data_IF_538719787940
#
_entry.id   IF_538719787940
#
_cell.length_a   1.000
_cell.length_b   1.000
_cell.length_c   1.000
_cell.angle_alpha   90.00
_cell.angle_beta   90.00
_cell.angle_gamma   90.00
#
_symmetry.space_group_name_H-M   'P 1'
#
loop_
_entity.id
_entity.type
_entity.pdbx_description
1 polymer ?
#
# COMPACT_ATOMS: atom_id res chain seq x y z
N UNK A 1 -29.34 1.81 -25.65
CA UNK A 1 -29.88 1.11 -24.63
C UNK A 1 -29.00 1.06 -23.29
N UNK A 2 -29.40 1.76 -22.32
CA UNK A 2 -28.59 1.62 -20.77
C UNK A 2 -27.04 1.31 -20.69
N UNK A 3 -26.58 2.50 -20.47
CA UNK A 3 -25.32 2.50 -19.38
C UNK A 3 -25.68 1.58 -18.34
N UNK A 4 -25.01 0.54 -18.38
CA UNK A 4 -24.58 -0.39 -16.54
C UNK A 4 -23.64 -1.04 -16.49
N UNK A 5 -22.12 -0.29 -16.98
CA UNK A 5 -21.20 -0.71 -16.41
C UNK A 5 -21.34 -0.31 -14.50
N UNK A 6 -21.57 -1.23 -13.56
CA UNK A 6 -21.40 -0.89 -12.40
C UNK A 6 -20.10 -0.42 -11.64
N UNK A 7 -20.21 0.92 -11.43
CA UNK A 7 -18.89 1.36 -10.84
C UNK A 7 -18.45 0.72 -9.78
N UNK A 8 -18.14 -0.14 -9.36
CA UNK A 8 -17.44 -0.66 -8.12
C UNK A 8 -16.57 0.55 -7.59
N UNK A 9 -17.05 1.36 -6.51
CA UNK A 9 -16.60 2.23 -5.92
C UNK A 9 -14.90 1.71 -5.26
N UNK A 10 -13.66 1.57 -6.29
CA UNK A 10 -12.63 1.14 -5.99
C UNK A 10 -11.83 2.43 -6.87
N UNK A 11 -12.25 3.66 -6.49
CA UNK A 11 -11.44 4.55 -6.90
C UNK A 11 -10.29 4.84 -5.87
N UNK A 12 -9.36 4.12 -6.14
CA UNK A 12 -7.72 4.80 -5.50
C UNK A 12 -6.40 4.43 -6.56
N UNK A 13 -7.54 3.90 -7.96
CA UNK A 13 -5.94 3.66 -8.59
C UNK A 13 -5.93 3.63 -9.77
N UNK A 14 -5.19 4.82 -9.94
CA UNK A 14 -4.60 5.28 -11.40
C UNK A 14 -3.31 6.00 -11.25
N UNK A 15 -2.69 6.34 -10.24
CA UNK A 15 -2.04 7.59 -10.07
C UNK A 15 -0.54 7.94 -9.99
N UNK A 16 0.29 6.98 -10.80
CA UNK A 16 1.45 7.34 -10.94
C UNK A 16 2.32 6.23 -12.32
N UNK A 17 2.46 6.34 -13.77
CA UNK A 17 3.28 5.58 -14.52
C UNK A 17 4.57 5.30 -14.27
N UNK A 18 5.37 4.39 -13.95
CA UNK A 18 6.63 3.81 -14.15
C UNK A 18 7.54 4.28 -13.03
N UNK A 19 8.17 5.46 -12.75
CA UNK A 19 9.21 5.76 -11.84
C UNK A 19 8.39 6.30 -10.56
N UNK A 20 7.11 7.27 -10.31
CA UNK A 20 6.83 7.31 -8.83
C UNK A 20 5.95 5.76 -8.50
N UNK A 21 5.59 5.08 -9.16
CA UNK A 21 5.48 3.62 -8.66
C UNK A 21 6.00 2.73 -8.02
N UNK A 22 7.12 3.01 -9.15
CA UNK A 22 8.53 2.27 -8.39
C UNK A 22 9.29 3.25 -7.25
N UNK A 23 8.91 4.15 -6.96
CA UNK A 23 9.55 5.04 -5.59
C UNK A 23 8.41 4.96 -4.76
N UNK A 24 7.12 4.57 -5.24
CA UNK A 24 6.62 4.28 -3.71
C UNK A 24 5.96 2.73 -3.52
N UNK A 25 6.59 1.63 -4.73
CA UNK A 25 6.87 0.21 -3.74
C UNK A 25 8.20 -0.19 -3.23
N UNK A 26 9.60 1.26 -2.92
CA UNK A 26 10.47 0.73 -2.52
C UNK A 26 10.17 1.53 -1.08
N UNK A 27 9.78 2.58 -1.56
CA UNK A 27 8.96 3.11 0.00
C UNK A 27 8.25 2.12 1.16
N UNK A 28 7.34 1.73 0.48
CA UNK A 28 6.25 0.48 0.98
C UNK A 28 7.26 -0.74 1.68
N UNK A 29 8.20 -1.01 0.73
CA UNK A 29 9.32 -1.90 1.18
C UNK A 29 9.96 -1.14 2.90
N UNK A 30 10.77 -0.52 2.55
CA UNK A 30 11.45 0.22 3.88
C UNK A 30 10.94 0.44 4.98
N UNK A 31 9.58 1.18 4.65
CA UNK A 31 8.50 1.48 5.56
C UNK A 31 8.45 -0.21 6.43
N UNK A 32 7.81 -1.24 6.01
CA UNK A 32 7.51 -2.38 6.17
C UNK A 32 8.69 -3.00 7.03
N UNK A 33 9.73 -3.19 6.07
CA UNK A 33 11.25 -3.85 7.01
C UNK A 33 11.57 -2.81 8.13
N UNK A 34 11.71 -1.51 8.37
CA UNK A 34 11.70 -0.94 9.43
C UNK A 34 10.82 -1.27 10.36
N UNK A 35 9.54 -1.71 9.96
CA UNK A 35 8.38 -1.75 11.20
C UNK A 35 8.77 -3.28 11.70
N UNK A 36 9.14 -4.66 10.57
CA UNK A 36 9.68 -5.58 11.40
C UNK A 36 10.82 -5.80 12.54
N UNK A 37 11.80 -4.63 11.94
CA UNK A 37 13.05 -4.37 12.32
C UNK A 37 12.56 -3.55 13.79
N UNK A 38 11.85 -3.07 14.03
CA UNK A 38 10.87 -2.27 15.22
C UNK A 38 11.51 -1.09 15.49
N UNK A 39 12.15 -0.27 14.53
CA UNK A 39 12.19 0.74 14.04
C UNK A 39 11.11 1.79 13.92
N UNK A 40 10.41 1.33 13.46
CA UNK A 40 9.66 1.94 13.00
C UNK A 40 8.12 1.49 13.34
N UNK A 41 7.33 1.81 14.56
CA UNK A 41 5.79 1.72 14.90
C UNK A 41 4.52 1.17 14.14
N UNK A 42 3.97 0.03 14.50
CA UNK A 42 3.12 -0.01 13.24
C UNK A 42 2.14 0.94 12.99
N UNK A 43 1.90 1.94 14.43
CA UNK A 43 1.01 2.78 14.07
C UNK A 43 1.65 4.17 13.39
N UNK A 44 2.74 4.04 13.24
CA UNK A 44 3.41 5.35 12.38
C UNK A 44 3.33 4.68 10.85
N UNK A 45 3.68 3.52 10.78
CA UNK A 45 3.55 2.94 8.96
C UNK A 45 2.53 2.77 8.75
N UNK A 46 1.46 2.64 9.47
CA UNK A 46 -0.01 3.03 8.98
C UNK A 46 -0.38 4.28 8.44
N UNK A 47 0.69 5.48 8.79
CA UNK A 47 0.31 6.75 8.75
C UNK A 47 1.16 6.97 7.60
N UNK A 48 2.10 6.07 7.10
CA UNK A 48 3.26 6.67 6.24
C UNK A 48 2.79 5.85 4.69
N UNK A 49 1.78 4.40 5.35
CA UNK A 49 1.37 3.97 4.12
C UNK A 49 0.06 4.29 3.93
N UNK A 50 -0.62 5.30 4.57
CA UNK A 50 -1.87 5.49 4.09
C UNK A 50 -3.00 4.27 4.59
N UNK A 51 -2.18 3.49 5.59
CA UNK A 51 -3.64 2.01 5.86
C UNK A 51 -4.05 2.67 7.13
N UNK A 52 -4.86 1.76 7.53
CA UNK A 52 -5.67 1.97 8.40
C UNK A 52 -5.88 0.43 9.51
N UNK A 53 -5.76 -0.82 8.66
CA UNK A 53 -5.69 -2.00 9.01
C UNK A 53 -4.56 -2.89 8.92
N UNK A 54 -4.66 -3.25 10.26
CA UNK A 54 -3.28 -4.34 10.41
C UNK A 54 -2.87 -5.41 8.81
N UNK A 55 -4.06 -5.98 8.72
CA UNK A 55 -4.60 -7.28 7.98
C UNK A 55 -3.99 -6.37 6.08
N UNK A 56 -4.62 -5.40 5.78
CA UNK A 56 -3.62 -4.23 4.78
C UNK A 56 -2.42 -4.26 4.56
N UNK A 57 -1.70 -3.57 5.92
CA UNK A 57 -0.49 -3.84 5.64
C UNK A 57 0.62 -5.21 6.08
N UNK A 58 -0.21 -6.36 6.14
CA UNK A 58 0.62 -7.49 6.35
C UNK A 58 0.14 -8.25 4.73
N UNK A 59 -0.66 -7.84 3.85
CA UNK A 59 -1.07 -8.41 2.42
C UNK A 59 0.37 -7.74 1.76
N UNK A 60 0.28 -6.16 2.14
CA UNK A 60 1.67 -5.29 1.52
C UNK A 60 2.33 -5.67 1.32
N UNK A 61 2.98 -6.55 3.00
CA UNK A 61 4.75 -6.77 3.03
C UNK A 61 4.73 -8.31 2.43
N UNK A 62 3.43 -9.38 2.46
CA UNK A 62 3.81 -10.26 1.04
C UNK A 62 3.50 -9.83 -0.02
N UNK A 63 2.72 -8.67 -0.98
CA UNK A 63 2.76 -8.64 -1.96
C UNK A 63 4.22 -7.95 -2.47
N UNK A 64 4.81 -7.64 -1.44
CA UNK A 64 6.31 -6.61 -1.76
C UNK A 64 7.11 -8.01 -1.25
N UNK A 65 6.80 -8.99 -0.60
CA UNK A 65 8.31 -10.18 -0.71
C UNK A 65 8.86 -9.50 0.18
N UNK A 66 8.26 -8.59 1.50
CA UNK A 66 9.23 -8.13 2.57
C UNK A 66 8.89 -8.95 4.10
N UNK A 67 7.77 -9.82 4.03
CA UNK A 67 7.18 -10.92 4.65
C UNK A 67 8.02 -11.96 4.97
#
# INVERSE_FOLDING_TARGET
GILAASRDKSSGGNYYYTQPLRLSRQFAQAVIASTFEGSTTYREAYRLLGTKKHATFENLATELGVA
#
